data_IF_802569201774
#
_entry.id   IF_802569201774
#
_cell.length_a   1.000
_cell.length_b   1.000
_cell.length_c   1.000
_cell.angle_alpha   90.00
_cell.angle_beta   90.00
_cell.angle_gamma   90.00
#
_symmetry.space_group_name_H-M   'P 1'
#
loop_
_entity.id
_entity.type
_entity.pdbx_description
1 polymer ?
#
# COMPACT_ATOMS: atom_id res chain seq x y z
N UNK A 1 12.57 9.47 96.72
CA UNK A 1 11.76 10.37 95.64
C UNK A 1 13.08 11.44 95.46
N UNK A 2 13.67 11.07 94.28
CA UNK A 2 14.59 11.71 93.97
C UNK A 2 14.29 12.84 92.91
N UNK A 3 14.25 14.37 93.20
CA UNK A 3 13.35 15.58 92.25
C UNK A 3 14.20 15.30 91.24
N UNK A 4 13.67 15.44 90.32
CA UNK A 4 14.10 15.98 88.97
C UNK A 4 14.01 17.55 88.59
N UNK A 5 15.23 17.88 88.58
CA UNK A 5 15.51 19.58 88.52
C UNK A 5 15.37 19.75 87.26
N UNK A 6 14.91 20.87 86.43
CA UNK A 6 14.63 20.94 84.97
C UNK A 6 15.50 22.05 84.74
N UNK A 7 16.72 21.92 84.27
CA UNK A 7 17.92 22.38 83.93
C UNK A 7 17.42 23.71 82.57
N UNK A 8 17.40 24.87 82.75
CA UNK A 8 17.05 26.01 81.73
C UNK A 8 18.27 25.88 80.84
N UNK A 9 19.53 26.17 81.62
CA UNK A 9 20.69 26.49 80.87
C UNK A 9 21.31 25.34 79.90
N UNK A 10 20.02 24.65 79.11
CA UNK A 10 20.49 23.81 77.81
C UNK A 10 20.66 24.87 76.94
N UNK A 11 21.83 24.64 76.44
CA UNK A 11 22.06 25.76 75.38
C UNK A 11 21.28 25.82 73.77
N UNK A 12 20.06 26.23 73.75
CA UNK A 12 19.58 26.29 72.60
C UNK A 12 19.97 26.38 71.39
N UNK A 13 20.60 25.01 70.67
CA UNK A 13 20.62 25.68 69.32
C UNK A 13 19.83 26.74 68.37
N UNK A 14 21.04 27.54 68.37
CA UNK A 14 20.59 28.78 67.02
C UNK A 14 19.55 27.96 65.84
N UNK A 15 18.25 28.57 64.87
CA UNK A 15 17.89 27.96 64.44
C UNK A 15 18.82 28.33 62.89
N UNK A 16 18.84 27.21 62.11
CA UNK A 16 19.46 26.80 60.70
C UNK A 16 19.34 27.89 59.65
N UNK A 17 19.95 29.13 58.81
CA UNK A 17 18.68 29.76 58.27
C UNK A 17 18.64 29.12 57.21
N UNK A 18 17.42 29.57 56.50
CA UNK A 18 16.99 29.14 55.51
C UNK A 18 16.78 29.49 54.39
N UNK A 19 17.79 29.06 53.47
CA UNK A 19 18.13 29.95 51.71
C UNK A 19 16.90 29.72 50.76
N UNK A 20 17.16 30.65 50.47
CA UNK A 20 16.03 31.40 49.39
C UNK A 20 15.79 30.24 48.22
N UNK A 21 14.96 30.17 47.96
CA UNK A 21 14.79 29.43 46.68
C UNK A 21 14.80 30.12 45.07
N UNK A 22 15.68 29.46 44.08
CA UNK A 22 15.85 30.16 43.00
C UNK A 22 14.38 29.60 42.42
N UNK A 23 13.92 30.92 41.38
CA UNK A 23 12.73 30.84 40.80
C UNK A 23 13.30 30.00 39.54
N UNK A 24 12.65 28.80 38.82
CA UNK A 24 13.27 28.36 38.20
C UNK A 24 12.41 28.95 36.80
N UNK A 25 13.86 28.31 35.59
CA UNK A 25 13.45 29.24 34.43
C UNK A 25 12.67 28.11 33.47
N UNK A 26 12.06 28.72 32.53
CA UNK A 26 11.61 27.30 31.51
C UNK A 26 12.96 26.59 30.64
N UNK A 27 12.68 25.32 30.74
CA UNK A 27 13.88 24.28 29.98
C UNK A 27 13.82 24.47 28.74
N UNK A 28 12.92 25.63 28.08
CA UNK A 28 13.29 25.32 26.45
C UNK A 28 12.55 26.61 25.98
N UNK A 29 13.06 27.11 25.41
CA UNK A 29 12.36 28.33 24.30
C UNK A 29 11.97 28.19 23.53
N UNK A 30 10.52 28.69 22.72
CA UNK A 30 10.38 28.36 20.98
C UNK A 30 11.21 29.29 20.55
N UNK A 31 12.38 28.00 19.68
CA UNK A 31 13.24 29.00 18.78
C UNK A 31 12.67 28.79 17.37
N UNK A 32 11.61 30.16 16.70
CA UNK A 32 11.62 29.47 15.26
C UNK A 32 13.10 28.85 14.13
N UNK A 33 14.11 29.56 14.33
CA UNK A 33 14.56 28.78 13.49
C UNK A 33 15.19 27.04 13.75
N UNK A 34 14.64 26.87 14.45
CA UNK A 34 14.71 25.01 14.98
C UNK A 34 13.46 24.39 14.21
N UNK A 35 12.64 25.25 14.05
CA UNK A 35 11.19 24.75 13.57
C UNK A 35 11.19 24.83 11.85
N UNK A 36 12.00 25.67 11.30
CA UNK A 36 11.68 25.62 10.14
C UNK A 36 13.12 24.88 9.62
N UNK A 37 14.03 23.95 10.24
CA UNK A 37 15.09 23.53 9.80
C UNK A 37 14.26 21.54 9.78
N UNK A 38 13.14 21.64 10.74
CA UNK A 38 12.93 20.47 10.74
C UNK A 38 11.77 20.04 9.96
N UNK A 39 11.13 21.08 9.47
CA UNK A 39 10.19 21.56 8.54
C UNK A 39 10.99 20.96 6.86
N UNK A 40 12.24 21.87 6.84
CA UNK A 40 12.81 21.43 5.53
C UNK A 40 14.03 20.03 5.53
N UNK A 41 14.00 19.51 6.87
CA UNK A 41 14.12 17.70 6.49
C UNK A 41 13.22 17.02 6.32
N UNK A 42 12.07 17.56 7.00
CA UNK A 42 10.81 16.74 6.20
C UNK A 42 10.29 16.84 4.96
N UNK A 43 10.38 17.57 4.26
CA UNK A 43 10.46 18.03 2.95
C UNK A 43 11.58 17.00 2.10
N UNK A 44 12.05 16.76 2.73
CA UNK A 44 13.93 16.22 1.48
C UNK A 44 13.55 14.62 1.41
N UNK A 45 13.13 14.34 2.92
CA UNK A 45 12.80 12.75 2.97
C UNK A 45 11.61 12.18 2.24
N UNK A 46 10.23 13.18 2.10
CA UNK A 46 9.45 12.73 1.08
C UNK A 46 9.27 12.71 -0.44
N UNK A 47 10.41 12.96 -0.64
CA UNK A 47 10.82 12.97 -2.75
C UNK A 47 10.62 11.28 -2.37
N UNK A 48 9.88 11.05 -3.03
CA UNK A 48 8.90 9.69 -3.40
C UNK A 48 10.39 8.89 -4.14
N UNK A 49 10.87 7.91 -3.45
CA UNK A 49 12.06 6.63 -4.02
C UNK A 49 11.42 6.21 -5.45
N UNK A 50 11.90 6.73 -6.06
CA UNK A 50 11.39 6.25 -7.47
C UNK A 50 11.34 4.31 -7.67
N UNK A 51 9.97 4.04 -7.62
CA UNK A 51 9.87 2.58 -7.53
C UNK A 51 10.93 2.02 -9.06
N UNK A 52 11.59 1.15 -9.46
CA UNK A 52 12.23 0.46 -10.37
C UNK A 52 11.31 -0.05 -10.81
N UNK A 53 10.81 0.08 -12.07
CA UNK A 53 10.02 -0.77 -12.92
C UNK A 53 9.79 -2.06 -12.30
N UNK A 54 9.11 -2.50 -11.61
CA UNK A 54 9.72 -4.04 -11.25
C UNK A 54 9.30 -4.70 -12.35
N UNK A 55 10.34 -5.75 -12.60
CA UNK A 55 9.69 -7.27 -13.34
C UNK A 55 8.21 -7.70 -13.17
N UNK A 56 7.90 -8.18 -14.66
CA UNK A 56 6.15 -8.12 -14.86
C UNK A 56 6.20 -9.49 -14.49
N UNK A 57 5.57 -9.64 -12.99
CA UNK A 57 5.50 -11.10 -12.37
C UNK A 57 4.56 -12.12 -13.54
N UNK A 58 6.23 -13.23 -13.49
CA UNK A 58 6.21 -13.92 -14.54
C UNK A 58 5.00 -14.83 -13.87
N UNK A 59 3.91 -16.03 -14.90
CA UNK A 59 3.10 -16.85 -14.55
C UNK A 59 1.73 -16.68 -14.30
N UNK A 60 1.32 -14.84 -14.65
CA UNK A 60 0.55 -14.24 -14.48
C UNK A 60 -1.01 -15.20 -15.31
N UNK A 61 -0.09 -14.99 -16.71
CA UNK A 61 -1.06 -15.29 -17.70
C UNK A 61 -0.88 -16.55 -18.45
N UNK A 62 -1.84 -17.38 -18.95
CA UNK A 62 -1.45 -18.88 -19.17
C UNK A 62 -1.77 -18.89 -20.68
N UNK A 63 -0.67 -19.22 -21.63
CA UNK A 63 -0.79 -19.35 -22.79
C UNK A 63 -0.86 -20.72 -23.59
N UNK A 64 -1.72 -21.13 -24.25
CA UNK A 64 -2.02 -21.99 -25.18
C UNK A 64 -2.26 -21.72 -27.07
N UNK A 65 -1.02 -22.62 -27.75
CA UNK A 65 -0.59 -22.08 -28.84
C UNK A 65 -1.98 -23.08 -30.14
N UNK A 66 -2.42 -22.26 -30.39
CA UNK A 66 -3.80 -23.40 -31.51
C UNK A 66 -3.07 -23.14 -32.94
N UNK A 67 -3.06 -24.23 -33.80
CA UNK A 67 -2.59 -24.28 -35.04
C UNK A 67 -4.01 -23.65 -35.68
N UNK A 68 -3.49 -22.66 -37.17
CA UNK A 68 -4.91 -21.86 -37.75
C UNK A 68 -4.16 -21.91 -38.93
N UNK A 69 -4.93 -21.80 -39.83
CA UNK A 69 -4.91 -22.01 -41.41
C UNK A 69 -4.39 -20.26 -41.38
N UNK A 70 -3.06 -19.73 -42.81
CA UNK A 70 -3.13 -19.06 -43.43
C UNK A 70 -4.16 -17.26 -43.49
N UNK A 71 -5.38 -17.93 -43.91
CA UNK A 71 -6.57 -17.22 -44.33
C UNK A 71 -7.01 -17.26 -43.23
N UNK A 72 -7.02 -17.81 -41.74
CA UNK A 72 -8.14 -16.79 -41.10
C UNK A 72 -6.85 -16.03 -40.00
N UNK A 73 -5.77 -16.62 -40.29
CA UNK A 73 -4.73 -15.50 -39.13
C UNK A 73 -4.77 -14.16 -40.05
N UNK A 74 -4.87 -14.15 -41.33
CA UNK A 74 -5.09 -12.57 -41.85
C UNK A 74 -6.43 -11.99 -41.78
N UNK A 75 -7.85 -12.67 -41.42
CA UNK A 75 -8.31 -12.28 -40.94
C UNK A 75 -8.70 -11.64 -39.62
N UNK A 76 -7.98 -12.77 -38.95
CA UNK A 76 -7.81 -11.73 -37.25
C UNK A 76 -6.89 -10.19 -37.48
N UNK A 77 -5.80 -10.23 -38.25
CA UNK A 77 -4.94 -9.25 -38.47
C UNK A 77 -5.64 -8.16 -39.22
N UNK A 78 -6.27 -8.33 -40.34
CA UNK A 78 -7.24 -7.37 -40.64
C UNK A 78 -8.41 -7.17 -39.36
N UNK A 79 -9.16 -7.76 -38.49
CA UNK A 79 -10.21 -7.42 -37.15
C UNK A 79 -9.20 -6.52 -36.50
N UNK A 80 -8.48 -7.01 -35.85
CA UNK A 80 -6.68 -6.77 -35.07
C UNK A 80 -6.78 -4.68 -35.31
N UNK A 81 -6.51 -4.78 -37.06
CA UNK A 81 -6.15 -3.30 -37.64
C UNK A 81 -7.29 -2.76 -37.88
N UNK A 82 -8.53 -2.91 -38.28
CA UNK A 82 -10.01 -2.05 -37.84
C UNK A 82 -10.26 -1.98 -36.67
N UNK A 83 -10.60 -2.92 -36.16
CA UNK A 83 -10.87 -2.42 -34.60
C UNK A 83 -9.65 -1.60 -33.52
N UNK A 84 -8.49 -1.52 -34.01
CA UNK A 84 -7.87 -0.83 -33.31
C UNK A 84 -7.78 -1.48 -31.80
N UNK A 85 -7.48 -2.60 -32.45
CA UNK A 85 -7.24 -3.43 -30.55
C UNK A 85 -6.17 -3.63 -30.36
N UNK A 86 -5.64 -3.76 -29.24
CA UNK A 86 -3.86 -3.96 -28.56
C UNK A 86 -3.49 -5.09 -28.81
N UNK A 87 -4.06 -6.24 -28.86
CA UNK A 87 -4.03 -7.41 -28.76
C UNK A 87 -4.56 -8.29 -30.14
N UNK A 88 -4.02 -9.50 -30.46
CA UNK A 88 -4.83 -10.50 -31.53
C UNK A 88 -5.65 -11.24 -30.20
N UNK A 89 -5.01 -11.99 -29.13
CA UNK A 89 -5.70 -12.52 -28.09
C UNK A 89 -7.08 -11.60 -27.82
N UNK A 90 -7.03 -9.89 -27.53
CA UNK A 90 -8.32 -9.20 -27.48
C UNK A 90 -8.98 -9.48 -28.61
N UNK A 91 -8.84 -9.06 -29.61
CA UNK A 91 -9.39 -9.35 -31.17
C UNK A 91 -10.14 -10.91 -31.29
N UNK A 92 -9.82 -11.73 -30.82
CA UNK A 92 -10.56 -12.82 -30.69
C UNK A 92 -11.09 -13.16 -29.98
N UNK A 93 -10.92 -12.72 -28.31
CA UNK A 93 -12.31 -12.63 -27.32
C UNK A 93 -13.09 -11.65 -27.55
N UNK A 94 -13.08 -10.49 -28.18
CA UNK A 94 -13.93 -9.54 -28.11
C UNK A 94 -15.19 -10.09 -29.37
N UNK A 95 -14.66 -11.07 -30.67
CA UNK A 95 -14.94 -12.25 -31.61
C UNK A 95 -15.87 -12.80 -31.15
N UNK A 96 -15.13 -13.51 -30.02
CA UNK A 96 -15.75 -14.64 -29.48
C UNK A 96 -17.27 -14.35 -28.55
N UNK A 97 -17.21 -13.35 -27.89
CA UNK A 97 -18.34 -12.69 -27.32
C UNK A 97 -19.15 -11.70 -28.16
N UNK A 98 -18.88 -11.41 -29.04
CA UNK A 98 -19.94 -11.06 -30.58
C UNK A 98 -20.61 -12.24 -30.91
N UNK A 99 -20.29 -13.52 -30.79
CA UNK A 99 -20.68 -14.97 -30.97
C UNK A 99 -21.62 -14.85 -29.60
N UNK A 100 -21.06 -15.12 -29.06
CA UNK A 100 -21.83 -15.49 -27.72
C UNK A 100 -23.30 -14.89 -27.69
N UNK A 101 -23.14 -13.40 -27.78
CA UNK A 101 -24.65 -12.75 -27.88
C UNK A 101 -24.87 -12.63 -28.61
N UNK A 102 -24.70 -13.49 -29.57
CA UNK A 102 -25.70 -13.73 -30.81
C UNK A 102 -26.94 -14.93 -30.63
N UNK A 103 -26.08 -15.54 -29.95
CA UNK A 103 -26.60 -16.92 -29.69
C UNK A 103 -27.59 -17.25 -29.15
N UNK A 104 -29.01 -17.95 -29.39
CA UNK A 104 -29.63 -18.11 -28.65
C UNK A 104 -29.81 -18.71 -27.58
N UNK A 105 -30.85 -19.27 -26.47
CA UNK A 105 -31.08 -19.27 -25.06
C UNK A 105 -30.42 -21.08 -24.82
N UNK A 106 -30.88 -21.87 -25.51
CA UNK A 106 -30.61 -22.95 -25.94
C UNK A 106 -28.92 -23.15 -25.90
N UNK A 107 -28.80 -22.58 -27.72
CA UNK A 107 -26.97 -22.48 -27.77
C UNK A 107 -26.38 -22.11 -26.50
N UNK A 108 -26.66 -21.31 -26.00
CA UNK A 108 -25.94 -21.03 -25.14
C UNK A 108 -25.46 -21.99 -23.77
N UNK A 109 -27.14 -22.00 -23.41
CA UNK A 109 -26.98 -23.28 -22.10
C UNK A 109 -25.65 -24.15 -22.65
N UNK A 110 -25.64 -24.78 -23.79
CA UNK A 110 -24.54 -25.78 -24.47
C UNK A 110 -23.52 -25.52 -24.34
N UNK A 111 -23.37 -23.87 -24.67
CA UNK A 111 -22.02 -23.60 -24.73
C UNK A 111 -21.12 -24.04 -23.28
N UNK A 112 -22.42 -23.47 -22.31
CA UNK A 112 -21.88 -23.32 -20.67
C UNK A 112 -21.72 -24.44 -20.49
N UNK A 113 -22.28 -25.79 -20.61
CA UNK A 113 -22.28 -26.80 -20.23
C UNK A 113 -21.04 -27.62 -20.70
N UNK A 114 -20.43 -27.35 -22.67
CA UNK A 114 -19.29 -27.96 -22.30
C UNK A 114 -18.24 -27.12 -22.17
N UNK A 115 -18.17 -26.08 -21.97
CA UNK A 115 -16.75 -25.33 -21.38
C UNK A 115 -16.80 -25.60 -20.05
N UNK A 116 -18.20 -25.90 -18.69
CA UNK A 116 -17.77 -26.69 -17.92
C UNK A 116 -16.65 -27.98 -17.78
N UNK A 117 -17.02 -28.60 -18.84
CA UNK A 117 -16.76 -30.16 -19.03
C UNK A 117 -15.18 -29.87 -19.55
N UNK A 118 -14.64 -28.86 -20.14
CA UNK A 118 -13.32 -28.60 -20.41
C UNK A 118 -12.49 -28.14 -19.19
N UNK A 119 -12.84 -27.24 -18.75
CA UNK A 119 -12.29 -26.79 -17.40
C UNK A 119 -12.13 -27.72 -16.43
N UNK A 120 -13.03 -28.31 -16.26
CA UNK A 120 -12.93 -29.81 -15.44
C UNK A 120 -11.68 -30.85 -15.76
N UNK A 121 -11.65 -30.62 -17.22
CA UNK A 121 -10.32 -31.55 -18.08
C UNK A 121 -9.58 -31.16 -17.92
N UNK A 122 -8.86 -30.03 -18.14
CA UNK A 122 -7.69 -29.01 -17.91
C UNK A 122 -7.33 -29.03 -16.43
N UNK A 123 -7.81 -28.98 -15.46
CA UNK A 123 -7.54 -29.19 -13.74
C UNK A 123 -7.46 -30.47 -13.11
#
# INVERSE_FOLDING_TARGET
MAKFEFNKSAKKKAPKPITETKISKPKETYDPAKMTKQVEEDYQQEQPKKKHPGRPKSGRKSYQTVRLQKRTVLKINALENALSVATQDATVDQAIERVLNSLNVDEKRAYDLWLEMFEKKEK
#
